data_IF_030518786159
#
_entry.id   IF_030518786159
#
_cell.length_a   1.000
_cell.length_b   1.000
_cell.length_c   1.000
_cell.angle_alpha   90.00
_cell.angle_beta   90.00
_cell.angle_gamma   90.00
#
_symmetry.space_group_name_H-M   'P 1'
#
loop_
_entity.id
_entity.type
_entity.pdbx_description
1 polymer ?
#
# COMPACT_ATOMS: atom_id res chain seq x y z
N UNK A 1 50.82 -15.80 25.24
CA UNK A 1 49.92 -16.51 23.84
C UNK A 1 48.60 -16.75 24.10
N UNK A 2 47.88 -16.99 25.02
CA UNK A 2 46.60 -17.26 24.95
C UNK A 2 45.66 -16.41 24.73
N UNK A 3 45.76 -14.96 25.53
CA UNK A 3 45.36 -14.09 26.09
C UNK A 3 45.31 -13.19 24.97
N UNK A 4 45.85 -13.16 23.75
CA UNK A 4 46.09 -12.14 22.89
C UNK A 4 44.96 -13.22 21.49
N UNK A 5 44.80 -14.56 21.44
CA UNK A 5 43.93 -15.11 20.96
C UNK A 5 42.60 -14.46 21.25
N UNK A 6 42.11 -15.01 23.00
CA UNK A 6 40.58 -14.43 23.29
C UNK A 6 40.64 -13.08 22.81
N UNK A 7 41.38 -12.24 23.15
CA UNK A 7 41.02 -10.38 22.87
C UNK A 7 40.91 -10.82 21.31
N UNK A 8 41.56 -11.57 19.96
CA UNK A 8 41.24 -11.16 18.92
C UNK A 8 39.67 -12.01 18.69
N UNK A 9 39.38 -12.67 19.68
CA UNK A 9 38.53 -13.89 19.21
C UNK A 9 37.37 -13.07 19.95
N UNK A 10 37.50 -12.15 20.94
CA UNK A 10 36.62 -11.02 21.43
C UNK A 10 35.94 -9.57 20.59
N UNK A 11 37.10 -9.30 19.78
CA UNK A 11 36.90 -8.47 18.73
C UNK A 11 36.34 -8.65 17.65
N UNK A 12 37.11 -9.75 17.11
CA UNK A 12 36.22 -10.12 15.82
C UNK A 12 34.73 -11.41 15.85
N UNK A 13 34.43 -11.66 16.75
CA UNK A 13 33.01 -11.88 16.55
C UNK A 13 31.96 -10.48 16.76
N UNK A 14 32.30 -10.01 17.43
CA UNK A 14 31.57 -9.19 17.31
C UNK A 14 31.27 -8.43 15.61
N UNK A 15 32.59 -8.09 15.29
CA UNK A 15 32.79 -7.59 13.76
C UNK A 15 31.85 -8.57 12.80
N UNK A 16 32.46 -9.76 13.06
CA UNK A 16 31.93 -10.59 12.82
C UNK A 16 30.24 -10.90 12.15
N UNK A 17 29.74 -10.52 13.25
CA UNK A 17 27.76 -10.42 13.99
C UNK A 17 27.33 -9.10 13.35
N UNK A 18 28.48 -7.92 13.19
CA UNK A 18 27.47 -7.30 12.90
C UNK A 18 27.55 -7.03 10.90
N UNK A 19 28.79 -8.13 9.94
CA UNK A 19 28.63 -7.98 8.66
C UNK A 19 27.44 -8.93 8.43
N UNK A 20 27.99 -10.14 9.28
CA UNK A 20 26.39 -10.94 8.75
C UNK A 20 25.02 -10.24 9.29
N UNK A 21 24.64 -9.62 9.90
CA UNK A 21 23.43 -8.69 10.82
C UNK A 21 23.05 -7.66 9.02
N UNK A 22 24.16 -7.20 8.71
CA UNK A 22 24.32 -5.83 7.44
C UNK A 22 23.67 -6.58 6.29
N UNK A 23 24.64 -7.80 5.77
CA UNK A 23 24.91 -8.13 4.90
C UNK A 23 22.88 -9.07 4.71
N UNK A 24 22.52 -9.91 5.95
CA UNK A 24 21.77 -10.25 5.68
C UNK A 24 20.39 -8.98 5.54
N UNK A 25 20.42 -7.95 6.49
CA UNK A 25 19.52 -7.42 6.05
C UNK A 25 19.09 -6.15 5.22
N UNK A 26 20.01 -6.15 4.36
CA UNK A 26 20.35 -5.97 3.07
C UNK A 26 20.13 -6.51 2.06
N UNK A 27 20.34 -8.26 2.08
CA UNK A 27 20.18 -9.11 1.30
C UNK A 27 17.72 -9.44 1.11
N UNK A 28 17.63 -9.13 2.52
CA UNK A 28 16.13 -8.92 3.16
C UNK A 28 15.04 -7.74 2.20
N UNK A 29 16.37 -7.00 2.47
CA UNK A 29 15.55 -5.46 1.52
C UNK A 29 15.86 -5.91 0.00
N UNK A 30 16.70 -6.20 -0.60
CA UNK A 30 16.92 -6.36 -1.76
C UNK A 30 15.69 -7.48 -2.35
N UNK A 31 15.11 -8.15 -1.63
CA UNK A 31 14.68 -9.79 -1.97
C UNK A 31 13.01 -9.02 -2.02
N UNK A 32 12.30 -7.72 -0.93
CA UNK A 32 11.40 -7.39 -0.87
C UNK A 32 10.96 -6.21 -2.40
N UNK A 33 12.15 -6.00 -2.34
CA UNK A 33 12.22 -4.66 -4.12
C UNK A 33 11.67 -5.86 -4.99
N UNK A 34 11.76 -6.75 -4.99
CA UNK A 34 11.36 -7.81 -6.53
C UNK A 34 10.02 -8.45 -6.42
N UNK A 35 9.15 -7.72 -7.43
CA UNK A 35 8.08 -8.49 -7.26
C UNK A 35 7.20 -9.60 -7.15
N UNK A 36 8.06 -10.38 -8.19
CA UNK A 36 8.46 -11.98 -8.42
C UNK A 36 8.72 -12.70 -6.98
N UNK A 37 9.52 -12.09 -6.25
CA UNK A 37 9.52 -12.24 -4.43
C UNK A 37 8.45 -12.74 -4.13
N UNK A 38 7.83 -11.86 -3.60
CA UNK A 38 6.33 -11.66 -3.19
C UNK A 38 5.27 -13.11 -3.61
N UNK A 39 5.13 -13.32 -4.84
CA UNK A 39 5.02 -13.76 -5.74
C UNK A 39 5.28 -15.70 -5.58
N UNK A 40 6.55 -15.74 -5.05
CA UNK A 40 6.96 -17.00 -4.48
C UNK A 40 6.67 -17.76 -3.66
N UNK A 41 6.08 -16.63 -2.60
CA UNK A 41 6.03 -17.52 -1.43
C UNK A 41 4.42 -16.74 -1.01
N UNK A 42 4.14 -15.83 -1.14
CA UNK A 42 2.40 -15.66 -1.60
C UNK A 42 1.96 -16.34 -2.39
N UNK A 43 1.14 -17.03 -1.63
CA UNK A 43 0.10 -17.62 -2.41
C UNK A 43 -1.18 -17.03 -3.53
N UNK A 44 -2.13 -18.04 -3.72
CA UNK A 44 -3.37 -16.83 -4.05
C UNK A 44 -3.84 -15.52 -3.05
N UNK A 45 -4.30 -14.92 -3.31
CA UNK A 45 -4.45 -14.16 -4.05
C UNK A 45 -3.24 -12.80 -5.29
N UNK A 46 -2.48 -13.33 -4.02
CA UNK A 46 -1.38 -12.32 -4.42
C UNK A 46 -0.50 -12.99 -5.77
N UNK A 47 -0.18 -14.37 -5.76
CA UNK A 47 0.16 -14.66 -7.25
C UNK A 47 -0.65 -13.97 -8.56
N UNK A 48 -1.97 -14.32 -8.55
CA UNK A 48 -2.91 -13.46 -9.31
C UNK A 48 -2.80 -12.10 -9.80
N UNK A 49 -2.14 -11.42 -8.62
CA UNK A 49 -2.01 -9.68 -8.81
C UNK A 49 -0.78 -9.65 -9.24
N UNK A 50 0.20 -10.55 -9.12
CA UNK A 50 1.29 -10.15 -9.66
C UNK A 50 1.95 -10.70 -11.43
N UNK A 51 0.81 -12.05 -11.64
CA UNK A 51 0.33 -11.96 -12.99
C UNK A 51 -0.13 -11.02 -13.80
N UNK A 52 -1.35 -10.48 -13.10
CA UNK A 52 -1.79 -9.32 -13.80
C UNK A 52 -1.00 -7.81 -13.67
N UNK A 53 0.10 -7.99 -13.16
CA UNK A 53 1.04 -6.78 -13.53
C UNK A 53 1.75 -6.64 -14.73
N UNK A 54 2.00 -8.30 -15.11
CA UNK A 54 2.79 -8.58 -16.26
C UNK A 54 2.05 -8.62 -17.85
N UNK A 55 0.78 -8.04 -17.19
CA UNK A 55 -0.21 -7.89 -18.66
C UNK A 55 -0.73 -6.63 -19.02
N UNK A 56 -1.75 -6.30 -19.85
CA UNK A 56 -2.12 -5.13 -20.07
C UNK A 56 -2.67 -4.54 -18.95
N UNK A 57 -2.54 -3.24 -18.27
CA UNK A 57 -3.24 -3.28 -17.27
C UNK A 57 -4.98 -3.60 -16.87
N UNK A 58 -5.52 -4.35 -16.14
CA UNK A 58 -7.03 -4.60 -16.05
C UNK A 58 -7.89 -4.19 -14.44
N UNK A 59 -6.51 -3.53 -13.76
CA UNK A 59 -6.30 -2.63 -12.02
C UNK A 59 -5.77 -1.76 -11.85
N UNK A 60 -6.35 -1.18 -10.73
CA UNK A 60 -5.43 0.29 -10.42
C UNK A 60 -3.79 -0.17 -10.36
N UNK A 61 -3.19 -1.30 -9.56
CA UNK A 61 -2.08 -1.63 -9.54
C UNK A 61 -1.98 -2.18 -10.11
N UNK A 62 -2.20 -3.12 -11.09
CA UNK A 62 -1.42 -3.04 -12.25
C UNK A 62 -0.77 -2.44 -13.28
N UNK A 63 -2.11 -1.52 -13.15
CA UNK A 63 -1.33 0.12 -14.07
C UNK A 63 -0.52 0.67 -13.40
N UNK A 64 -0.23 0.63 -11.99
CA UNK A 64 0.96 1.26 -11.34
C UNK A 64 1.97 0.58 -11.54
N UNK A 65 2.42 -0.82 -11.78
CA UNK A 65 3.33 -1.32 -12.40
C UNK A 65 3.53 -1.10 -13.67
N UNK A 66 2.98 -0.44 -14.30
CA UNK A 66 3.34 0.10 -15.66
C UNK A 66 3.58 1.29 -16.07
N UNK A 67 3.70 2.10 -15.01
CA UNK A 67 4.04 3.76 -15.01
C UNK A 67 5.80 3.93 -15.87
N UNK A 68 5.94 5.10 -16.02
CA UNK A 68 7.53 5.38 -16.14
C UNK A 68 8.16 5.33 -14.45
N UNK A 69 7.28 5.11 -13.87
CA UNK A 69 8.11 5.03 -12.53
C UNK A 69 8.56 3.56 -11.71
N UNK A 70 7.71 2.70 -12.73
CA UNK A 70 7.51 1.41 -12.06
C UNK A 70 7.31 0.71 -10.56
N UNK A 71 6.63 1.10 -9.80
CA UNK A 71 5.33 1.38 -8.65
C UNK A 71 5.32 -0.36 -8.47
N UNK A 72 6.44 -1.01 -7.40
CA UNK A 72 6.54 -2.35 -6.60
C UNK A 72 5.45 -2.32 -5.71
N UNK A 73 5.56 -3.79 -5.28
CA UNK A 73 4.32 -4.13 -4.47
C UNK A 73 4.31 -3.45 -3.26
N UNK A 74 6.12 -3.29 -2.74
CA UNK A 74 6.40 -3.24 -1.44
C UNK A 74 6.80 -1.47 -1.38
N UNK A 75 6.57 -0.85 -2.39
CA UNK A 75 6.11 0.62 -2.88
C UNK A 75 4.67 1.01 -1.93
N UNK A 76 4.06 0.22 -1.98
CA UNK A 76 2.93 0.79 -1.23
C UNK A 76 2.48 -0.46 0.18
N UNK A 77 2.41 -1.90 0.14
CA UNK A 77 2.46 -2.76 1.12
C UNK A 77 3.56 -2.24 2.30
N UNK A 78 4.63 -1.42 2.37
CA UNK A 78 5.78 -1.04 3.37
C UNK A 78 5.37 -0.65 4.53
N UNK A 79 4.21 -0.09 4.83
CA UNK A 79 4.04 1.03 5.83
C UNK A 79 4.59 2.22 5.52
N UNK A 80 4.92 3.47 6.21
CA UNK A 80 5.47 4.36 6.47
C UNK A 80 6.19 4.73 7.92
N UNK A 81 7.06 4.97 7.70
CA UNK A 81 7.96 5.41 9.08
C UNK A 81 8.48 3.88 9.41
N UNK A 82 8.86 4.69 10.57
CA UNK A 82 9.63 2.72 11.49
C UNK A 82 8.77 2.35 11.76
N UNK A 83 7.67 2.84 12.35
CA UNK A 83 6.44 2.24 12.89
C UNK A 83 5.72 1.22 12.28
N UNK A 84 5.43 1.65 10.70
CA UNK A 84 4.61 0.91 9.39
C UNK A 84 5.78 0.06 9.04
N UNK A 85 6.79 0.10 8.99
CA UNK A 85 7.71 -1.07 8.33
C UNK A 85 7.72 -1.49 9.05
N UNK A 86 8.05 -1.75 10.59
CA UNK A 86 7.94 -2.54 11.34
C UNK A 86 6.88 -3.37 11.35
N UNK A 87 5.61 -3.02 11.33
CA UNK A 87 4.24 -3.82 11.28
C UNK A 87 4.33 -4.61 9.99
N UNK A 88 4.69 -3.81 8.73
CA UNK A 88 4.70 -5.17 7.45
C UNK A 88 5.90 -6.21 7.54
N UNK A 89 6.96 -5.66 8.24
CA UNK A 89 7.78 -6.76 8.37
C UNK A 89 7.59 -7.67 9.54
N UNK A 90 6.86 -7.31 10.70
CA UNK A 90 6.27 -8.74 11.23
C UNK A 90 5.20 -9.17 10.88
N UNK A 91 3.95 -8.24 9.90
CA UNK A 91 3.74 -9.39 9.02
C UNK A 91 3.99 -10.48 7.89
N UNK A 92 5.05 -10.01 7.63
CA UNK A 92 5.87 -10.57 6.51
C UNK A 92 6.59 -12.07 7.34
N UNK A 93 6.74 -12.01 8.92
CA UNK A 93 7.09 -13.00 9.31
C UNK A 93 6.26 -14.36 10.01
N UNK A 94 4.90 -13.24 10.12
CA UNK A 94 3.58 -14.23 10.63
C UNK A 94 3.24 -15.32 9.29
N UNK A 95 3.50 -14.23 7.90
CA UNK A 95 2.82 -15.44 6.75
C UNK A 95 3.93 -16.50 6.73
N UNK A 96 5.09 -15.86 6.47
CA UNK A 96 5.97 -16.84 6.36
C UNK A 96 5.91 -18.32 7.33
N UNK A 97 6.02 -17.89 8.70
CA UNK A 97 5.75 -18.88 10.28
C UNK A 97 4.35 -19.72 9.24
N UNK A 98 3.05 -19.08 9.23
CA UNK A 98 1.77 -19.71 8.41
C UNK A 98 2.39 -20.80 7.22
N UNK A 99 2.90 -20.56 6.39
CA UNK A 99 3.60 -21.41 5.17
C UNK A 99 4.23 -22.34 5.15
N UNK A 100 5.11 -21.85 5.85
CA UNK A 100 6.56 -23.08 6.64
C UNK A 100 5.47 -24.49 7.59
N UNK A 101 4.50 -23.44 8.26
CA UNK A 101 4.17 -24.84 8.88
C UNK A 101 2.22 -25.47 8.28
N UNK A 102 2.18 -24.82 7.29
CA UNK A 102 1.12 -25.47 6.26
C UNK A 102 -0.33 -24.97 6.70
N UNK A 103 -0.23 -24.09 7.48
CA UNK A 103 -1.52 -23.50 8.74
C UNK A 103 -1.77 -22.18 7.70
N UNK A 104 -2.44 -22.23 6.78
CA UNK A 104 -2.80 -21.20 6.20
C UNK A 104 -3.61 -21.17 5.37
N UNK A 105 -5.16 -20.58 4.88
CA UNK A 105 -5.93 -20.13 3.46
C UNK A 105 -5.66 -19.71 2.75
N UNK A 106 -6.45 -20.63 1.63
CA UNK A 106 -6.37 -19.94 0.27
C UNK A 106 -7.61 -19.55 -0.64
N UNK A 107 -8.10 -18.47 -0.60
CA UNK A 107 -7.13 -17.34 -1.05
C UNK A 107 -7.02 -16.97 0.39
N UNK A 108 -5.87 -16.20 0.36
CA UNK A 108 -5.19 -15.63 1.93
C UNK A 108 -6.69 -14.28 2.35
N UNK A 109 -6.92 -14.30 3.52
CA UNK A 109 -7.92 -13.57 3.87
C UNK A 109 -7.00 -11.62 3.91
N UNK A 110 -7.50 -10.75 3.61
CA UNK A 110 -7.02 -9.50 3.67
C UNK A 110 -6.66 -9.03 5.38
N UNK A 111 -5.91 -9.20 6.31
CA UNK A 111 -5.94 -8.46 7.38
C UNK A 111 -5.58 -6.76 7.62
N UNK A 112 -4.45 -6.39 6.61
CA UNK A 112 -3.88 -5.27 6.89
C UNK A 112 -4.20 -4.61 5.24
N UNK A 113 -5.24 -3.84 4.88
CA UNK A 113 -5.44 -3.31 3.68
C UNK A 113 -4.65 -2.55 3.63
N UNK A 114 -4.21 -1.91 2.61
CA UNK A 114 -3.54 -0.31 1.96
C UNK A 114 -4.14 0.50 2.48
N UNK A 115 -3.64 1.46 3.35
CA UNK A 115 -3.95 2.77 4.04
C UNK A 115 -4.02 3.59 3.08
N UNK A 116 -4.44 4.92 3.10
CA UNK A 116 -3.95 6.73 2.46
C UNK A 116 -2.42 6.57 2.47
N UNK A 117 -1.96 6.12 3.25
CA UNK A 117 -0.35 6.09 2.89
C UNK A 117 0.58 5.36 2.23
N UNK A 118 -0.06 4.68 1.63
CA UNK A 118 0.09 3.72 0.46
C UNK A 118 -0.02 4.61 -0.66
N UNK A 119 -0.42 6.03 -0.51
CA UNK A 119 -0.80 6.59 -1.89
C UNK A 119 -0.64 7.86 -1.48
N UNK A 120 -0.58 8.27 -0.47
CA UNK A 120 0.07 9.80 -0.46
C UNK A 120 1.51 9.87 -0.33
N UNK A 121 2.44 8.69 -0.36
CA UNK A 121 3.82 8.70 -0.58
C UNK A 121 4.18 9.43 -2.28
N UNK A 122 3.36 9.41 -2.97
CA UNK A 122 3.53 10.10 -4.31
C UNK A 122 2.40 11.16 -4.83
N UNK A 123 0.55 10.69 -4.16
CA UNK A 123 -0.19 11.85 -4.60
C UNK A 123 -0.48 12.62 -3.07
N UNK A 124 -0.70 13.79 -4.04
CA UNK A 124 -1.40 14.62 -3.17
C UNK A 124 -2.83 14.98 -3.17
N UNK A 125 -3.33 14.56 -1.98
CA UNK A 125 -5.26 14.18 -1.79
C UNK A 125 -5.92 15.39 -2.06
N UNK A 126 -5.02 16.57 -1.91
CA UNK A 126 -5.94 17.80 -1.98
C UNK A 126 -5.76 18.51 -3.30
N UNK A 127 -6.19 18.49 -4.07
CA UNK A 127 -6.44 19.77 -5.22
C UNK A 127 -7.12 20.79 -4.92
N UNK A 128 -6.19 22.05 -5.19
CA UNK A 128 -6.57 23.53 -4.64
C UNK A 128 -8.07 23.84 -5.69
N UNK A 129 -8.68 24.37 -5.40
CA UNK A 129 -10.01 25.39 -6.36
C UNK A 129 -9.11 25.76 -8.07
N UNK A 130 -8.06 26.36 -7.88
CA UNK A 130 -7.48 27.15 -8.81
C UNK A 130 -6.80 26.14 -9.55
N UNK A 131 -6.29 25.02 -9.04
CA UNK A 131 -5.93 23.35 -9.95
C UNK A 131 -6.88 22.62 -10.73
N UNK A 132 -8.13 23.16 -10.11
CA UNK A 132 -9.27 22.72 -10.92
C UNK A 132 -9.72 23.55 -12.25
N UNK A 133 -9.01 24.33 -12.65
CA UNK A 133 -9.46 25.18 -13.72
C UNK A 133 -8.61 24.93 -14.72
N UNK A 134 -8.23 24.25 -15.13
CA UNK A 134 -6.97 23.71 -16.39
C UNK A 134 -7.11 22.68 -16.83
N UNK A 135 -8.56 21.78 -16.97
CA UNK A 135 -8.89 20.81 -17.68
C UNK A 135 -9.64 19.67 -17.65
N UNK A 136 -10.23 19.31 -16.08
CA UNK A 136 -10.77 18.73 -15.66
C UNK A 136 -12.20 18.97 -15.89
N UNK A 137 -12.62 19.02 -17.17
CA UNK A 137 -14.27 19.24 -17.69
C UNK A 137 -15.23 18.04 -16.88
N UNK A 138 -14.99 17.64 -15.84
CA UNK A 138 -15.66 17.26 -15.24
C UNK A 138 -15.45 16.64 -13.69
N UNK A 139 -16.15 18.01 -12.68
CA UNK A 139 -17.30 18.15 -11.57
C UNK A 139 -16.76 16.91 -10.92
N UNK A 140 -15.62 16.77 -10.24
CA UNK A 140 -15.22 15.62 -9.44
C UNK A 140 -15.18 16.58 -7.95
N UNK A 141 -16.39 16.68 -7.35
CA UNK A 141 -16.40 17.43 -6.18
C UNK A 141 -15.96 17.24 -4.80
N UNK A 142 -16.00 15.41 -4.85
CA UNK A 142 -15.64 14.61 -3.83
C UNK A 142 -14.06 14.46 -3.68
N UNK A 143 -12.97 15.32 -4.22
CA UNK A 143 -11.43 15.49 -3.95
C UNK A 143 -11.08 16.57 -3.17
N UNK A 144 -12.57 17.63 -3.20
CA UNK A 144 -11.89 18.65 -2.92
C UNK A 144 -11.52 18.40 -0.95
N UNK A 145 -10.76 19.82 -0.67
CA UNK A 145 -10.14 19.31 1.14
C UNK A 145 -11.45 19.33 1.51
N UNK A 146 -11.97 20.37 1.43
CA UNK A 146 -13.10 21.15 2.39
C UNK A 146 -14.36 19.37 2.77
N UNK A 147 -14.57 18.82 1.31
CA UNK A 147 -15.35 17.83 1.56
C UNK A 147 -14.90 16.65 2.12
N UNK A 148 -13.94 15.90 1.97
CA UNK A 148 -13.15 15.42 2.37
C UNK A 148 -12.95 15.32 4.23
N UNK A 149 -12.40 15.81 4.41
CA UNK A 149 -11.84 16.76 5.76
C UNK A 149 -12.99 16.58 6.73
N UNK A 150 -14.35 17.06 6.32
CA UNK A 150 -15.59 17.37 6.72
C UNK A 150 -16.46 15.80 6.94
N UNK A 151 -16.43 15.03 5.94
CA UNK A 151 -16.65 13.52 5.72
C UNK A 151 -16.03 12.67 6.78
N UNK A 152 -15.03 12.49 7.22
CA UNK A 152 -13.36 12.24 8.27
C UNK A 152 -14.41 12.49 9.41
N UNK A 153 -14.28 14.39 9.67
CA UNK A 153 -15.42 14.70 11.02
C UNK A 153 -16.37 14.00 11.34
N UNK A 154 -17.34 13.77 10.06
CA UNK A 154 -18.61 13.88 10.61
C UNK A 154 -18.67 12.28 10.79
N UNK A 155 -18.27 11.78 9.91
CA UNK A 155 -18.71 10.02 9.98
C UNK A 155 -16.91 9.09 9.86
N UNK A 156 -16.09 9.54 10.90
CA UNK A 156 -14.91 8.79 10.87
C UNK A 156 -14.51 7.73 10.59
N UNK A 157 -15.72 6.24 11.17
CA UNK A 157 -16.04 5.50 11.14
C UNK A 157 -17.08 5.27 9.57
N UNK A 158 -16.93 5.44 8.40
CA UNK A 158 -17.49 5.76 7.52
C UNK A 158 -16.62 6.43 6.53
N UNK A 159 -15.57 7.27 7.11
CA UNK A 159 -15.35 7.92 6.21
C UNK A 159 -14.09 7.06 4.82
N UNK A 160 -14.37 6.89 3.90
CA UNK A 160 -13.27 6.15 2.93
C UNK A 160 -12.22 6.13 3.02
N UNK A 161 -11.31 5.35 3.28
CA UNK A 161 -9.82 5.53 2.34
C UNK A 161 -9.64 5.54 0.90
N UNK A 162 -8.59 6.23 0.16
CA UNK A 162 -8.31 6.19 -0.95
C UNK A 162 -9.09 5.33 -1.88
N UNK A 163 -8.47 3.61 -1.25
CA UNK A 163 -8.87 2.25 -1.91
C UNK A 163 -10.35 2.44 -1.73
N UNK A 164 -10.98 2.89 -1.29
CA UNK A 164 -12.82 2.53 -0.62
C UNK A 164 -13.36 3.50 -1.90
N UNK A 165 -12.63 4.29 -2.87
CA UNK A 165 -13.26 4.49 -4.41
C UNK A 165 -12.24 4.10 -5.03
N UNK A 166 -11.29 3.81 -5.03
CA UNK A 166 -9.76 3.57 -5.93
C UNK A 166 -9.32 2.04 -5.68
N UNK A 167 -10.35 1.14 -5.86
CA UNK A 167 -9.83 -0.25 -5.05
C UNK A 167 -8.69 -0.75 -6.44
N UNK A 168 -7.45 -0.94 -5.36
CA UNK A 168 -6.25 -1.38 -5.93
C UNK A 168 -5.98 -2.98 -6.78
N UNK A 169 -6.94 -3.50 -6.31
CA UNK A 169 -7.12 -5.48 -7.21
C UNK A 169 -8.69 -5.57 -7.83
N UNK A 170 -9.21 -4.66 -7.75
CA UNK A 170 -10.77 -5.35 -8.70
C UNK A 170 -10.78 -4.91 -9.87
N UNK A 171 -10.94 -6.22 -10.15
CA UNK A 171 -11.76 -6.39 -11.22
C UNK A 171 -12.73 -5.39 -11.67
N UNK A 172 -13.22 -4.95 -12.88
CA UNK A 172 -14.53 -4.11 -13.04
C UNK A 172 -14.42 -3.07 -13.12
N UNK A 173 -13.60 -2.50 -12.81
CA UNK A 173 -12.96 -0.61 -12.81
C UNK A 173 -12.27 -0.71 -14.10
N UNK A 174 -12.14 0.84 -14.43
CA UNK A 174 -11.34 0.92 -15.54
C UNK A 174 -10.39 2.33 -15.79
N UNK A 175 -9.32 2.42 -16.69
CA UNK A 175 -8.55 3.41 -16.57
C UNK A 175 -9.70 5.04 -16.80
N UNK A 176 -10.60 5.04 -17.61
CA UNK A 176 -11.77 6.16 -18.04
C UNK A 176 -11.93 6.58 -16.75
N UNK A 177 -12.18 5.80 -15.48
CA UNK A 177 -13.14 6.38 -14.77
C UNK A 177 -12.00 5.92 -13.16
N UNK A 178 -10.68 5.97 -13.68
CA UNK A 178 -9.80 6.17 -12.50
C UNK A 178 -10.10 5.29 -11.25
N UNK A 179 -10.31 3.66 -11.87
CA UNK A 179 -10.54 2.77 -11.51
C UNK A 179 -11.78 2.81 -9.84
N UNK A 180 -12.66 3.48 -10.53
CA UNK A 180 -13.20 3.99 -9.75
C UNK A 180 -15.07 3.11 -9.68
N UNK A 181 -15.44 2.54 -9.06
CA UNK A 181 -16.95 1.51 -9.29
C UNK A 181 -17.84 2.22 -9.51
N UNK A 182 -18.92 1.85 -10.75
CA UNK A 182 -19.26 3.17 -11.46
C UNK A 182 -21.04 3.59 -10.60
N UNK A 183 -21.01 2.41 -9.37
CA UNK A 183 -21.87 3.80 -7.92
C UNK A 183 -21.63 2.21 -7.00
N UNK A 184 -21.16 2.77 -5.62
CA UNK A 184 -20.94 1.72 -4.71
C UNK A 184 -21.54 2.49 -3.47
N UNK A 185 -21.69 1.80 -1.94
CA UNK A 185 -22.29 2.28 -1.06
C UNK A 185 -21.42 3.07 -0.78
N UNK A 186 -20.31 3.25 -0.58
CA UNK A 186 -19.35 4.64 -0.26
C UNK A 186 -20.02 5.82 -0.63
N UNK A 187 -20.66 6.05 -1.91
CA UNK A 187 -21.21 7.55 -2.55
C UNK A 187 -22.16 8.12 -1.57
N UNK A 188 -23.36 6.89 -1.29
CA UNK A 188 -24.38 7.46 -0.69
C UNK A 188 -23.96 7.68 0.88
N UNK A 189 -22.96 7.33 1.59
CA UNK A 189 -22.48 7.23 2.40
C UNK A 189 -21.77 8.65 3.33
N UNK A 190 -21.38 8.84 1.82
CA UNK A 190 -20.52 10.40 2.00
C UNK A 190 -21.70 10.98 1.68
N UNK A 191 -22.69 11.47 0.96
CA UNK A 191 -23.64 12.01 0.86
C UNK A 191 -24.71 12.24 2.19
N UNK A 192 -24.64 10.67 2.68
CA UNK A 192 -25.34 10.46 4.29
C UNK A 192 -24.49 11.60 5.12
N UNK A 193 -23.41 11.44 4.91
CA UNK A 193 -22.68 11.97 5.96
C UNK A 193 -22.38 13.85 5.96
N UNK A 194 -21.93 14.04 4.54
CA UNK A 194 -22.45 15.23 4.44
C UNK A 194 -24.30 16.28 4.29
N UNK A 195 -24.78 15.56 4.14
CA UNK A 195 -26.77 15.79 4.55
C UNK A 195 -26.77 16.75 5.53
N UNK A 196 -27.34 18.42 4.92
CA UNK A 196 -27.21 19.58 5.51
C UNK A 196 -25.76 20.50 5.71
N UNK A 197 -25.25 19.81 5.72
CA UNK A 197 -23.95 20.67 5.43
C UNK A 197 -23.51 21.37 4.26
N UNK A 198 -23.17 22.81 4.54
CA UNK A 198 -23.01 23.54 3.49
C UNK A 198 -21.35 23.88 3.46
N UNK A 199 -20.39 23.64 1.93
CA UNK A 199 -19.58 23.87 1.96
C UNK A 199 -19.00 25.39 2.59
N UNK A 200 -17.96 25.84 2.87
CA UNK A 200 -17.78 27.24 3.50
C UNK A 200 -17.02 28.38 2.55
N UNK A 201 -17.42 28.04 0.97
CA UNK A 201 -16.95 28.28 0.05
C UNK A 201 -17.50 27.98 -1.56
N UNK A 202 -18.96 27.42 -1.13
CA UNK A 202 -19.81 27.16 -2.40
C UNK A 202 -20.07 28.68 -3.59
#
# INVERSE_FOLDING_TARGET
>A
MPKRRILWLLLALPILGVFFIGGSLTLAVQLENRDSFCASCHTEPESTFFTRSLEPPVDLASAHSQTEVSVRCIDCHSGEGINGRTGSLQQGVIDLLAYISGDFTQPATTHNPVGDIGCTKCHTPHISKDELSTGIEFQSHYHLASYLNEWDLRAPQAAGTCATCHSAHSLGTNADNHFTPPSNDTCEDCHRALSGWQAPDS
#
